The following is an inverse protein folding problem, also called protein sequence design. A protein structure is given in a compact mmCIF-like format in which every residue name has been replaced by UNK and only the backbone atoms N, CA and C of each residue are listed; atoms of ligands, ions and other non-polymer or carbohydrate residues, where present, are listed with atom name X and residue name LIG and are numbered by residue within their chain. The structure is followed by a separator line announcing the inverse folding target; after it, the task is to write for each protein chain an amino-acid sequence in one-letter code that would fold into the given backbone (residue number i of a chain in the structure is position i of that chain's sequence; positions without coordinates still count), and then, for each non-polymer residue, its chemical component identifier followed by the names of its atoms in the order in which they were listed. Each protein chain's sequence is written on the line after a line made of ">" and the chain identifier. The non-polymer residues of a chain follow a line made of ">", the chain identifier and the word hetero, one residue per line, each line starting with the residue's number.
data_IF_151027057990
#
_entry.id   IF_151027057990
#
_cell.length_a   1.000
_cell.length_b   1.000
_cell.length_c   1.000
_cell.angle_alpha   90.00
_cell.angle_beta   90.00
_cell.angle_gamma   90.00
#
_symmetry.space_group_name_H-M   'P 1'
#
loop_
_entity.id
_entity.type
_entity.pdbx_description
1 polymer ?
#
# COMPACT_ATOMS: atom_id res chain seq x y z
N UNK A 1 -13.00 6.59 -3.99
CA UNK A 1 -11.46 6.79 -4.50
C UNK A 1 -11.55 6.17 -5.55
N UNK A 2 -10.66 6.64 -6.58
CA UNK A 2 -10.81 5.94 -8.04
C UNK A 2 -9.74 4.49 -7.37
N UNK A 3 -10.00 3.21 -6.94
CA UNK A 3 -9.73 2.08 -7.01
C UNK A 3 -9.37 0.95 -8.08
N UNK A 4 -8.01 0.77 -8.37
CA UNK A 4 -7.94 -0.23 -9.67
C UNK A 4 -7.71 -1.61 -9.21
N UNK A 5 -7.85 -2.48 -9.96
CA UNK A 5 -7.84 -3.92 -10.01
C UNK A 5 -6.06 -4.25 -9.32
N UNK A 6 -5.89 -3.38 -7.94
CA UNK A 6 -5.08 -4.63 -7.02
C UNK A 6 -5.30 -5.56 -6.02
N UNK A 7 -6.55 -5.43 -5.90
CA UNK A 7 -7.62 -6.00 -4.43
C UNK A 7 -7.01 -5.20 -3.41
N UNK A 8 -7.87 -4.22 -2.78
CA UNK A 8 -7.20 -3.76 -1.51
C UNK A 8 -6.95 -4.07 -0.27
N UNK A 9 -6.76 -4.23 0.66
CA UNK A 9 -6.37 -4.33 1.89
C UNK A 9 -6.65 -3.30 2.92
N UNK A 10 -8.12 -3.37 3.60
CA UNK A 10 -8.60 -2.55 5.02
C UNK A 10 -8.46 -3.02 6.02
N UNK A 11 -8.81 -1.89 7.14
CA UNK A 11 -8.93 -2.62 8.55
C UNK A 11 -9.06 -1.56 8.68
N UNK A 12 -8.79 -1.55 10.70
CA UNK A 12 -8.81 -0.54 11.22
C UNK A 12 -7.23 -0.90 12.41
N UNK A 13 -6.25 0.33 13.22
CA UNK A 13 -5.22 -0.24 13.24
C UNK A 13 -5.67 0.10 15.06
N UNK A 14 -4.99 -0.10 15.66
CA UNK A 14 -4.63 0.13 17.06
C UNK A 14 -5.12 1.39 17.56
N UNK A 15 -4.36 2.20 16.91
CA UNK A 15 -4.86 3.70 17.18
C UNK A 15 -6.59 4.42 16.93
N UNK A 16 -6.91 3.14 16.37
CA UNK A 16 -8.65 3.43 15.88
C UNK A 16 -8.55 3.96 14.96
N UNK A 17 -7.79 4.36 13.91
CA UNK A 17 -7.86 4.67 12.32
C UNK A 17 -8.22 3.43 11.72
N UNK A 18 -8.98 3.94 10.77
CA UNK A 18 -9.24 3.06 9.65
C UNK A 18 -8.36 3.17 8.36
N UNK A 19 -7.48 2.05 7.92
CA UNK A 19 -6.83 2.38 7.04
C UNK A 19 -7.04 1.35 5.36
N UNK A 20 -6.85 1.95 4.48
CA UNK A 20 -7.11 1.40 2.77
C UNK A 20 -5.64 1.59 2.53
N UNK A 21 -4.85 0.71 2.15
CA UNK A 21 -4.11 -0.52 1.19
C UNK A 21 -4.25 -0.33 -0.28
N UNK A 22 -3.89 0.37 -1.28
CA UNK A 22 -4.54 0.12 -2.77
C UNK A 22 -3.43 0.82 -3.37
N UNK A 23 -3.24 0.87 -4.97
CA UNK A 23 -3.11 2.16 -5.91
C UNK A 23 -4.36 3.38 -5.33
N UNK A 24 -3.64 4.39 -5.19
CA UNK A 24 -4.94 5.74 -4.93
C UNK A 24 -4.01 6.42 -5.97
N UNK A 25 -4.49 6.75 -6.88
CA UNK A 25 -3.84 8.25 -8.14
C UNK A 25 -5.20 8.20 -8.55
N UNK A 26 -5.28 9.52 -9.01
CA UNK A 26 -6.09 9.91 -9.87
C UNK A 26 -6.38 9.70 -11.03
N UNK A 27 -5.17 9.25 -12.23
CA UNK A 27 -5.15 9.00 -13.59
C UNK A 27 -4.62 7.31 -13.31
N UNK A 28 -4.90 6.45 -12.06
CA UNK A 28 -3.88 5.63 -12.51
C UNK A 28 -3.98 4.73 -13.99
N UNK A 29 -5.52 4.60 -14.30
CA UNK A 29 -6.17 3.66 -15.50
C UNK A 29 -6.26 2.60 -14.77
N UNK A 30 -5.57 1.50 -15.35
CA UNK A 30 -5.49 0.11 -14.73
C UNK A 30 -4.14 -0.05 -14.06
N UNK A 31 -2.77 0.98 -13.93
CA UNK A 31 -1.60 0.66 -13.62
C UNK A 31 -1.86 0.75 -12.16
N UNK A 32 -1.01 -0.66 -11.44
CA UNK A 32 -0.55 -1.08 -10.04
C UNK A 32 0.25 -0.22 -9.77
N UNK A 33 0.47 1.04 -10.06
CA UNK A 33 1.56 1.80 -8.76
C UNK A 33 1.15 3.36 -8.83
N UNK A 34 1.76 3.92 -7.81
CA UNK A 34 2.38 3.74 -6.73
C UNK A 34 1.40 2.71 -5.84
N UNK A 35 2.10 2.44 -4.52
CA UNK A 35 1.36 1.05 -3.30
C UNK A 35 1.20 2.83 -2.47
N UNK A 36 0.01 2.56 -2.06
CA UNK A 36 0.12 3.70 -1.26
C UNK A 36 -1.16 2.93 0.25
N UNK A 37 -1.37 3.93 1.00
CA UNK A 37 -2.05 4.06 2.30
C UNK A 37 -2.89 5.12 2.91
N UNK A 38 -4.03 4.98 2.95
CA UNK A 38 -4.92 6.10 3.04
C UNK A 38 -5.44 5.72 4.70
N UNK A 39 -5.04 6.78 5.52
CA UNK A 39 -5.89 6.50 6.74
C UNK A 39 -6.43 7.64 7.32
N UNK A 40 -7.65 6.99 7.93
CA UNK A 40 -8.64 8.19 8.59
C UNK A 40 -8.58 8.67 9.85
N UNK A 41 -8.74 9.49 10.47
CA UNK A 41 -8.56 9.93 12.09
C UNK A 41 -8.94 8.66 12.97
N UNK A 42 -8.65 8.66 14.17
CA UNK A 42 -9.18 7.57 14.98
C UNK A 42 -10.89 8.11 15.27
N UNK A 43 -11.66 6.52 14.80
CA UNK A 43 -12.89 6.47 15.02
C UNK A 43 -13.85 6.92 13.89
N UNK A 44 -13.55 7.16 12.90
CA UNK A 44 -13.91 8.89 11.52
C UNK A 44 -14.06 7.33 10.56
N UNK A 45 -15.41 7.45 9.67
CA UNK A 45 -15.15 6.66 8.74
C UNK A 45 -14.36 7.65 7.54
N UNK A 46 -14.02 8.61 7.52
CA UNK A 46 -13.64 9.19 5.92
C UNK A 46 -12.53 9.27 6.43
N UNK A 47 -11.39 8.76 5.46
CA UNK A 47 -9.99 9.14 5.31
C UNK A 47 -9.11 10.57 4.60
N UNK A 48 -8.53 10.77 5.91
CA UNK A 48 -8.07 12.11 5.72
C UNK A 48 -6.44 12.84 5.23
N UNK A 49 -5.87 11.58 5.21
CA UNK A 49 -4.22 11.50 4.82
C UNK A 49 -3.92 10.18 3.56
N UNK A 50 -2.98 10.30 2.81
CA UNK A 50 -2.31 9.23 1.58
C UNK A 50 -1.49 9.14 1.90
N UNK A 51 -0.44 8.06 2.34
CA UNK A 51 1.05 8.13 2.32
C UNK A 51 1.26 6.77 0.78
N UNK A 52 2.64 7.57 0.77
CA UNK A 52 3.67 6.68 -1.00
C UNK A 52 3.76 5.23 0.42
N UNK A 53 3.98 4.18 -0.05
CA UNK A 53 4.20 2.76 0.65
C UNK A 53 5.81 2.86 -0.29
N UNK A 54 5.36 2.63 -1.62
CA UNK A 54 6.42 2.52 -2.90
C UNK A 54 6.15 2.39 -4.59
N UNK A 55 6.92 3.10 -4.70
CA UNK A 55 6.45 3.36 -6.53
C UNK A 55 6.76 2.28 -7.40
N UNK A 56 6.68 2.05 -8.62
CA UNK A 56 7.12 1.33 -9.64
C UNK A 56 8.73 1.49 -9.48
N UNK A 57 9.49 2.95 -9.75
CA UNK A 57 10.98 2.82 -9.65
C UNK A 57 10.86 2.65 -8.20
N UNK A 58 12.14 3.14 -7.82
CA UNK A 58 13.05 3.25 -6.64
C UNK A 58 14.40 2.76 -6.22
N UNK A 59 15.27 3.86 -5.34
CA UNK A 59 16.08 3.22 -4.57
C UNK A 59 16.11 2.46 -3.33
N UNK A 60 16.65 1.13 -3.64
CA UNK A 60 16.35 0.38 -2.33
C UNK A 60 16.42 -1.35 -2.63
N UNK A 61 16.40 -2.24 -1.73
CA UNK A 61 16.54 -3.44 -2.32
C UNK A 61 15.10 -4.03 -2.99
N UNK A 62 15.03 -5.22 -3.46
CA UNK A 62 13.79 -5.13 -4.21
C UNK A 62 13.76 -5.43 -5.67
N UNK A 63 12.63 -5.18 -6.68
CA UNK A 63 12.59 -5.05 -7.97
C UNK A 63 12.25 -3.69 -7.80
N UNK A 64 12.97 -2.89 -8.91
CA UNK A 64 12.98 -1.94 -9.58
C UNK A 64 12.42 -1.45 -11.04
N UNK A 65 11.28 -1.44 -11.45
CA UNK A 65 11.31 -1.27 -12.72
C UNK A 65 10.00 -0.41 -13.43
N UNK A 66 10.16 -0.05 -14.32
CA UNK A 66 8.78 1.42 -14.69
C UNK A 66 7.73 1.07 -14.67
N UNK A 67 7.69 -0.92 -15.03
CA UNK A 67 6.48 -1.24 -15.76
C UNK A 67 5.99 -2.61 -14.37
N UNK A 68 6.72 -2.13 -13.32
CA UNK A 68 6.27 -2.93 -12.49
C UNK A 68 5.25 -2.78 -11.92
N UNK A 69 4.33 -3.59 -11.20
CA UNK A 69 2.69 -4.26 -11.03
C UNK A 69 2.72 -4.55 -8.99
N UNK A 70 2.31 -3.82 -8.47
CA UNK A 70 2.55 -3.91 -7.23
C UNK A 70 0.80 -4.21 -7.01
N UNK A 71 0.68 -5.35 -6.15
CA UNK A 71 -0.70 -6.09 -6.15
C UNK A 71 -0.70 -6.77 -5.05
N UNK A 72 -1.99 -7.51 -4.62
CA UNK A 72 -2.54 -8.04 -3.68
C UNK A 72 -1.74 -7.44 -2.94
N UNK A 73 -2.06 -6.47 -1.62
CA UNK A 73 -1.45 -6.08 -0.80
C UNK A 73 -2.41 -6.86 0.84
N UNK A 74 -1.47 -6.96 1.54
CA UNK A 74 -2.31 -7.45 3.11
C UNK A 74 -1.53 -7.15 3.96
N UNK A 75 -2.21 -6.51 5.01
CA UNK A 75 -1.73 -5.98 5.91
C UNK A 75 -1.52 -6.42 7.12
N UNK A 76 -1.05 -6.67 8.06
CA UNK A 76 -1.29 -7.00 9.94
C UNK A 76 -0.49 -6.02 10.42
N UNK A 77 -0.94 -5.52 11.33
CA UNK A 77 -0.66 -4.81 12.30
C UNK A 77 0.30 -5.85 13.55
N UNK A 78 0.99 -5.60 14.14
CA UNK A 78 2.13 -6.53 14.97
C UNK A 78 2.93 -5.51 15.90
N UNK A 79 3.33 -5.48 17.15
CA UNK A 79 4.51 -4.91 17.71
C UNK A 79 4.42 -3.36 17.15
N UNK A 80 3.66 -2.39 17.20
CA UNK A 80 3.90 -1.21 17.01
C UNK A 80 4.13 -1.24 15.10
N UNK A 81 3.61 -1.92 14.25
CA UNK A 81 4.46 -1.93 13.14
C UNK A 81 3.21 -2.65 12.18
N UNK A 82 3.02 -1.77 11.44
CA UNK A 82 2.31 -2.66 10.10
C UNK A 82 3.18 -2.90 9.23
N UNK A 83 2.73 -4.47 9.22
CA UNK A 83 3.52 -5.12 8.02
C UNK A 83 2.64 -4.95 6.74
N UNK A 84 3.46 -4.73 6.08
CA UNK A 84 1.97 -4.56 4.38
C UNK A 84 3.23 -5.37 3.78
N UNK A 85 2.73 -6.98 2.99
CA UNK A 85 2.91 -7.52 1.91
C UNK A 85 2.48 -7.53 1.26
N UNK A 86 2.83 -7.58 -0.21
CA UNK A 86 2.66 -7.36 -1.61
C UNK A 86 3.46 -7.88 -2.76
N UNK A 87 2.61 -8.18 -4.07
CA UNK A 87 3.08 -8.74 -4.82
C UNK A 87 4.23 -7.68 -5.80
N UNK A 88 5.03 -8.05 -6.32
CA UNK A 88 5.48 -7.37 -7.31
C UNK A 88 6.05 -8.50 -8.48
N UNK A 89 5.32 -7.59 -9.77
CA UNK A 89 5.74 -7.97 -10.86
C UNK A 89 7.09 -8.69 -11.72
N UNK A 90 8.17 -7.35 -11.20
CA UNK A 90 9.25 -7.16 -11.86
C UNK A 90 8.81 -6.76 -13.29
N UNK A 91 8.27 -6.65 -14.00
CA UNK A 91 7.49 -6.34 -14.97
C UNK A 91 7.43 -7.55 -16.11
N UNK A 92 7.77 -8.72 -15.69
CA UNK A 92 7.51 -10.24 -16.07
C UNK A 92 6.83 -10.17 -16.74
N UNK A 93 5.15 -10.35 -16.49
CA UNK A 93 4.37 -10.31 -16.42
C UNK A 93 3.51 -12.56 -16.27
N UNK A 94 2.41 -12.66 -16.43
CA UNK A 94 2.08 -14.01 -16.05
C UNK A 94 2.17 -14.90 -14.91
N UNK A 95 1.56 -13.46 -14.01
CA UNK A 95 1.88 -13.81 -12.61
C UNK A 95 3.13 -14.52 -12.40
N UNK A 96 4.63 -13.79 -12.76
CA UNK A 96 6.29 -14.43 -11.78
C UNK A 96 6.46 -13.46 -11.33
N UNK A 97 5.89 -13.27 -9.60
CA UNK A 97 5.84 -12.33 -8.85
C UNK A 97 7.02 -12.52 -8.06
N UNK A 98 8.04 -11.72 -7.74
CA UNK A 98 8.44 -11.61 -5.78
C UNK A 98 7.40 -11.34 -5.11
N UNK A 99 7.10 -11.81 -3.78
CA UNK A 99 6.90 -11.33 -2.82
C UNK A 99 7.77 -10.29 -1.81
N UNK A 100 7.02 -9.14 -1.59
CA UNK A 100 8.15 -7.72 -0.92
C UNK A 100 7.06 -7.47 0.28
N UNK A 101 7.60 -7.02 1.44
CA UNK A 101 7.20 -6.19 2.70
C UNK A 101 7.49 -5.34 3.15
N UNK A 102 6.83 -4.00 3.18
CA UNK A 102 6.86 -2.64 3.98
C UNK A 102 6.79 -3.03 5.12
N UNK A 103 7.52 -2.15 6.26
CA UNK A 103 7.30 -2.26 7.83
C UNK A 103 7.44 -0.62 7.92
N UNK A 104 5.62 -0.57 8.43
CA UNK A 104 5.27 0.74 8.65
C UNK A 104 5.28 1.34 10.13
N UNK A 105 5.95 1.65 10.62
CA UNK A 105 5.56 2.09 12.31
C UNK A 105 4.64 2.83 12.43
N UNK A 106 3.52 2.38 13.56
CA UNK A 106 2.30 2.75 13.41
C UNK A 106 2.08 4.50 13.89
N UNK A 107 3.16 4.43 14.50
CA UNK A 107 3.50 6.08 14.73
C UNK A 107 3.48 7.15 13.78
N UNK A 108 3.95 6.63 12.45
CA UNK A 108 4.18 7.73 11.66
C UNK A 108 3.10 7.48 10.43
N UNK A 109 2.09 6.81 10.55
CA UNK A 109 0.18 6.95 10.19
C UNK A 109 -0.27 7.99 11.20
N UNK A 110 -0.33 8.44 12.30
CA UNK A 110 -0.65 9.22 13.41
C UNK A 110 -1.28 10.63 12.75
N UNK A 111 -2.52 10.65 12.25
CA UNK A 111 -3.14 11.96 12.25
C UNK A 111 -2.91 12.79 13.11
N UNK A 112 -2.33 14.31 13.04
CA UNK A 112 -2.39 15.36 13.97
C UNK A 112 -3.50 16.19 14.15
#
# INVERSE_FOLDING_TARGET
>A
LPMVASQPSAGVLSTGQRFLVCTTSADSGNRRYPLTIAVSDPGENTFRRIYRIRDAIHDGPGESVDNAALAYPYAVEHEGKLYVGYSNSGGRGANRNSAELAIIPIESLQVK
#
